data_IF_460973278185
#
_entry.id   IF_460973278185
#
_cell.length_a   1.000
_cell.length_b   1.000
_cell.length_c   1.000
_cell.angle_alpha   90.00
_cell.angle_beta   90.00
_cell.angle_gamma   90.00
#
_symmetry.space_group_name_H-M   'P 1'
#
loop_
_entity.id
_entity.type
_entity.pdbx_description
1 polymer ?
#
# COMPACT_ATOMS: atom_id res chain seq x y z
N UNK A 1 -19.84 -8.79 -46.50
CA UNK A 1 -18.29 -7.78 -46.59
C UNK A 1 -17.27 -8.46 -45.92
N UNK A 2 -16.32 -9.38 -46.09
CA UNK A 2 -14.77 -9.81 -45.43
C UNK A 2 -13.99 -8.89 -45.15
N UNK A 3 -13.65 -8.67 -43.91
CA UNK A 3 -12.93 -7.71 -43.09
C UNK A 3 -11.56 -7.98 -43.51
N UNK A 4 -10.48 -8.29 -44.33
CA UNK A 4 -9.18 -8.90 -44.13
C UNK A 4 -8.62 -7.52 -43.97
N UNK A 5 -8.44 -7.66 -42.24
CA UNK A 5 -7.66 -6.76 -41.37
C UNK A 5 -5.98 -7.43 -41.87
N UNK A 6 -4.93 -6.74 -42.06
CA UNK A 6 -3.68 -7.55 -42.26
C UNK A 6 -3.28 -7.77 -41.34
N UNK A 7 -2.21 -9.15 -40.77
CA UNK A 7 -2.04 -9.40 -39.55
C UNK A 7 -1.26 -8.64 -38.57
N UNK A 8 -0.38 -7.28 -38.73
CA UNK A 8 0.04 -6.76 -38.05
C UNK A 8 -0.78 -5.97 -37.17
N UNK A 9 -1.95 -5.22 -37.64
CA UNK A 9 -3.05 -4.91 -37.49
C UNK A 9 -3.63 -5.50 -36.16
N UNK A 10 -4.27 -6.49 -36.43
CA UNK A 10 -4.74 -7.61 -35.33
C UNK A 10 -3.50 -7.20 -34.14
N UNK A 11 -2.41 -8.03 -34.34
CA UNK A 11 -1.37 -7.61 -33.40
C UNK A 11 -1.40 -6.86 -32.36
N UNK A 12 -1.58 -5.19 -33.36
CA UNK A 12 -1.63 -4.18 -32.66
C UNK A 12 -3.15 -4.21 -31.54
N UNK A 13 -3.86 -4.48 -32.34
CA UNK A 13 -5.11 -3.93 -31.51
C UNK A 13 -5.32 -5.20 -30.34
N UNK A 14 -4.71 -6.25 -30.23
CA UNK A 14 -5.02 -7.30 -29.39
C UNK A 14 -3.91 -6.53 -28.28
N UNK A 15 -2.87 -6.26 -28.97
CA UNK A 15 -1.40 -5.60 -27.59
C UNK A 15 -1.94 -4.34 -26.94
N UNK A 16 -3.03 -3.64 -27.46
CA UNK A 16 -3.68 -2.19 -27.16
C UNK A 16 -4.64 -3.11 -26.01
N UNK A 17 -5.09 -3.85 -26.34
CA UNK A 17 -6.72 -4.65 -25.61
C UNK A 17 -6.16 -5.03 -24.74
N UNK A 18 -4.91 -5.53 -24.59
CA UNK A 18 -4.19 -6.47 -23.26
C UNK A 18 -3.60 -5.30 -22.42
N UNK A 19 -3.13 -4.16 -22.80
CA UNK A 19 -2.82 -3.06 -22.12
C UNK A 19 -3.46 -2.14 -21.30
N UNK A 20 -4.81 -1.74 -22.41
CA UNK A 20 -6.35 -1.34 -21.54
C UNK A 20 -6.69 -2.35 -20.17
N UNK A 21 -6.59 -3.90 -20.82
CA UNK A 21 -7.27 -4.30 -19.85
C UNK A 21 -6.29 -4.55 -18.05
N UNK A 22 -4.67 -4.70 -18.62
CA UNK A 22 -3.41 -4.63 -17.27
C UNK A 22 -4.19 -3.60 -16.66
N UNK A 23 -4.31 -1.98 -17.37
CA UNK A 23 -4.05 -1.25 -16.53
C UNK A 23 -5.63 -1.40 -15.54
N UNK A 24 -6.75 -1.80 -15.92
CA UNK A 24 -7.88 -1.78 -15.32
C UNK A 24 -7.63 -2.64 -14.19
N UNK A 25 -7.32 -3.68 -14.36
CA UNK A 25 -6.92 -4.75 -13.64
C UNK A 25 -6.37 -4.19 -12.62
N UNK A 26 -5.25 -3.94 -12.61
CA UNK A 26 -4.38 -2.99 -11.90
C UNK A 26 -4.80 -1.91 -10.65
N UNK A 27 -6.13 -1.19 -11.25
CA UNK A 27 -6.67 0.08 -10.66
C UNK A 27 -7.85 -0.62 -9.70
N UNK A 28 -8.07 -1.79 -9.58
CA UNK A 28 -9.17 -2.82 -9.41
C UNK A 28 -8.55 -3.51 -8.43
N UNK A 29 -7.69 -4.19 -8.49
CA UNK A 29 -6.85 -4.78 -7.53
C UNK A 29 -6.59 -3.80 -6.17
N UNK A 30 -5.71 -2.61 -6.48
CA UNK A 30 -5.54 -1.74 -6.08
C UNK A 30 -6.85 -0.97 -5.19
N UNK A 31 -7.77 -0.51 -5.59
CA UNK A 31 -9.28 -0.55 -5.00
C UNK A 31 -9.58 -1.13 -3.79
N UNK A 32 -9.30 -2.62 -3.99
CA UNK A 32 -9.89 -3.99 -3.27
C UNK A 32 -8.72 -3.56 -2.06
N UNK A 33 -7.33 -3.40 -2.17
CA UNK A 33 -6.59 -3.56 -1.05
C UNK A 33 -7.38 -2.65 0.31
N UNK A 34 -7.74 -3.21 1.22
CA UNK A 34 -8.22 -2.97 2.09
C UNK A 34 -7.64 -2.55 3.76
N UNK A 35 -7.30 -1.89 4.72
CA UNK A 35 -6.41 -2.52 6.11
C UNK A 35 -7.67 -2.51 7.00
N UNK A 36 -8.49 -3.08 7.45
CA UNK A 36 -9.02 -2.69 8.83
C UNK A 36 -8.09 -2.94 10.19
N UNK A 37 -8.28 -2.03 11.29
CA UNK A 37 -8.15 -2.64 12.35
C UNK A 37 -9.16 -2.93 13.93
N UNK A 38 -8.54 -3.62 14.94
CA UNK A 38 -9.26 -4.14 15.86
C UNK A 38 -8.45 -3.62 16.98
N UNK A 39 -8.26 -3.37 17.59
CA UNK A 39 -7.56 -3.05 18.96
C UNK A 39 -5.96 -3.92 18.81
N UNK A 40 -5.04 -3.11 17.95
CA UNK A 40 -3.79 -3.95 17.17
C UNK A 40 -4.26 -5.34 16.86
N UNK A 41 -5.29 -5.73 16.19
CA UNK A 41 -5.42 -6.91 15.07
C UNK A 41 -5.70 -6.17 14.22
N UNK A 42 -5.32 -6.81 13.03
CA UNK A 42 -4.81 -6.36 11.27
C UNK A 42 -6.32 -7.17 11.23
N UNK A 43 -6.79 -6.89 9.98
CA UNK A 43 -7.33 -7.53 8.73
C UNK A 43 -6.78 -6.87 7.64
N UNK A 44 -5.85 -7.50 6.86
CA UNK A 44 -5.63 -7.50 5.70
C UNK A 44 -6.05 -7.86 4.21
N UNK A 45 -6.90 -7.23 3.95
CA UNK A 45 -7.69 -7.30 2.95
C UNK A 45 -6.99 -7.45 1.12
N UNK A 46 -7.23 -8.31 0.04
CA UNK A 46 -6.70 -7.64 -1.21
C UNK A 46 -6.77 -9.06 -2.53
N UNK A 47 -6.81 -8.45 -3.35
CA UNK A 47 -6.39 -9.10 -4.39
C UNK A 47 -5.46 -9.49 -5.46
N UNK A 48 -4.57 -10.70 -5.35
CA UNK A 48 -3.97 -11.00 -6.16
C UNK A 48 -3.87 -11.42 -7.28
N UNK A 49 -4.37 -12.06 -8.06
CA UNK A 49 -5.08 -12.11 -9.75
C UNK A 49 -6.21 -12.03 -9.70
N UNK A 50 -7.51 -13.15 -9.12
CA UNK A 50 -8.58 -13.32 -9.26
C UNK A 50 -9.89 -13.63 -8.03
N UNK A 51 -8.94 -14.06 -7.23
CA UNK A 51 -9.56 -14.21 -6.01
C UNK A 51 -9.29 -13.17 -4.48
N UNK A 52 -10.15 -12.95 -3.81
CA UNK A 52 -10.14 -11.92 -2.73
C UNK A 52 -9.59 -13.17 -1.96
N UNK A 53 -8.36 -12.18 -1.06
CA UNK A 53 -7.88 -13.04 0.27
C UNK A 53 -7.97 -11.72 1.36
N UNK A 54 -7.59 -12.56 2.32
CA UNK A 54 -7.70 -12.24 3.58
C UNK A 54 -6.04 -12.67 4.50
N UNK A 55 -5.58 -11.67 5.23
CA UNK A 55 -4.57 -11.96 6.52
C UNK A 55 -4.86 -11.18 7.44
N UNK A 56 -5.05 -12.24 8.77
CA UNK A 56 -5.17 -11.61 9.85
C UNK A 56 -4.12 -11.77 10.61
N UNK A 57 -3.37 -10.45 11.27
CA UNK A 57 -1.82 -10.44 11.84
C UNK A 57 -2.47 -9.17 13.24
N UNK A 58 -1.58 -9.72 14.19
CA UNK A 58 -1.65 -8.78 15.00
C UNK A 58 0.07 -7.74 15.19
N UNK A 59 -0.04 -6.77 15.71
CA UNK A 59 1.10 -5.53 15.64
C UNK A 59 2.36 -5.85 16.26
N UNK A 60 1.83 -7.43 17.37
CA UNK A 60 3.36 -7.92 17.95
C UNK A 60 3.73 -9.32 17.22
N UNK A 61 3.22 -9.49 15.99
CA UNK A 61 3.77 -10.49 14.94
C UNK A 61 4.15 -9.61 13.89
N UNK A 62 4.09 -8.33 13.99
CA UNK A 62 5.00 -7.52 12.99
C UNK A 62 6.57 -7.67 13.33
N UNK A 63 7.69 -8.44 12.43
CA UNK A 63 9.01 -8.23 12.36
C UNK A 63 9.82 -7.23 12.05
N UNK A 64 8.95 -6.77 10.36
CA UNK A 64 9.91 -5.85 10.34
C UNK A 64 8.82 -4.92 9.29
N UNK A 65 8.78 -3.28 9.68
CA UNK A 65 8.23 -2.48 8.43
C UNK A 65 9.25 -2.12 7.33
N UNK A 66 9.54 -1.84 6.66
CA UNK A 66 10.18 -0.92 5.80
C UNK A 66 9.42 -0.17 4.78
N UNK A 67 9.89 1.22 4.76
CA UNK A 67 9.66 2.30 4.21
C UNK A 67 9.83 2.27 2.48
N UNK A 68 8.93 1.69 1.52
CA UNK A 68 9.24 1.82 0.14
C UNK A 68 9.39 2.77 -0.73
N UNK A 69 8.89 3.44 -0.31
CA UNK A 69 7.99 4.70 -1.29
C UNK A 69 7.52 6.22 -0.46
N UNK A 70 7.83 7.33 -0.63
CA UNK A 70 7.65 8.06 0.30
C UNK A 70 7.46 9.42 -1.28
N UNK A 71 6.34 10.36 -1.06
CA UNK A 71 5.98 11.32 -2.34
C UNK A 71 5.54 12.44 -1.70
N UNK A 72 6.16 12.93 -0.94
CA UNK A 72 5.27 14.74 -0.94
C UNK A 72 5.06 15.47 -1.84
N UNK A 73 3.67 16.31 -1.56
CA UNK A 73 3.39 17.30 -3.09
C UNK A 73 2.66 18.74 -2.06
N UNK A 74 3.16 19.32 -2.15
CA UNK A 74 2.22 21.12 -1.42
C UNK A 74 1.96 20.46 -0.01
N UNK A 75 3.23 20.36 0.62
CA UNK A 75 3.23 20.19 1.99
C UNK A 75 2.15 18.66 3.17
N UNK A 76 2.33 17.90 2.16
CA UNK A 76 0.79 16.66 2.20
C UNK A 76 1.98 15.47 1.26
N UNK A 77 1.71 14.19 2.31
CA UNK A 77 1.99 13.12 1.87
C UNK A 77 1.07 12.60 0.53
N UNK A 78 1.52 12.80 -0.80
CA UNK A 78 0.72 11.99 -1.96
C UNK A 78 0.78 10.52 -1.90
N UNK A 79 1.91 9.91 -1.68
CA UNK A 79 2.13 8.50 -1.49
C UNK A 79 3.22 8.44 -0.32
N UNK A 80 2.24 7.33 0.41
CA UNK A 80 3.54 6.41 1.30
C UNK A 80 3.27 4.64 1.11
N UNK A 81 4.00 4.08 1.17
CA UNK A 81 4.07 2.79 0.77
C UNK A 81 5.01 2.13 2.10
N UNK A 82 4.75 1.10 2.89
CA UNK A 82 5.09 -0.36 3.17
C UNK A 82 5.08 -1.39 2.90
N UNK A 83 6.18 -1.94 3.14
CA UNK A 83 6.23 -3.53 3.12
C UNK A 83 6.43 -4.22 4.59
N UNK A 84 5.43 -4.93 5.33
CA UNK A 84 5.73 -5.14 6.20
C UNK A 84 5.74 -6.66 6.18
N UNK A 85 6.70 -7.19 7.27
CA UNK A 85 7.36 -8.49 7.18
C UNK A 85 6.53 -9.00 8.98
N UNK A 86 6.22 -10.21 8.81
CA UNK A 86 5.43 -11.23 9.71
C UNK A 86 6.60 -12.10 10.11
N UNK A 87 6.31 -12.19 11.42
CA UNK A 87 7.17 -13.09 11.84
C UNK A 87 7.15 -14.77 11.29
N UNK A 88 6.13 -15.12 10.64
CA UNK A 88 5.73 -16.51 10.11
C UNK A 88 6.37 -16.22 8.37
N UNK A 89 7.28 -15.46 7.87
CA UNK A 89 7.73 -15.05 7.11
C UNK A 89 7.03 -13.92 6.00
N UNK A 90 5.42 -14.33 6.14
CA UNK A 90 4.80 -13.36 5.33
C UNK A 90 4.76 -11.86 4.98
N UNK A 91 4.98 -11.32 3.95
CA UNK A 91 5.44 -10.22 3.57
C UNK A 91 3.91 -9.27 2.69
N UNK A 92 3.55 -8.38 3.15
CA UNK A 92 2.15 -7.37 3.20
C UNK A 92 3.11 -6.47 2.29
N UNK A 93 2.37 -5.61 1.24
CA UNK A 93 2.64 -4.22 0.93
C UNK A 93 1.69 -3.16 1.52
N UNK A 94 1.43 -1.94 2.20
CA UNK A 94 0.76 -0.96 1.82
C UNK A 94 1.28 -0.01 1.09
N UNK A 95 -0.35 0.24 -0.01
CA UNK A 95 0.02 1.44 -1.04
C UNK A 95 -0.37 2.14 -0.80
N UNK A 96 -2.41 2.22 -0.18
CA UNK A 96 -2.60 3.31 0.30
C UNK A 96 -2.62 3.99 1.51
N UNK A 97 -2.35 4.92 1.44
CA UNK A 97 -1.98 6.53 1.94
C UNK A 97 -2.82 6.18 3.16
N UNK A 98 -4.22 5.72 3.16
CA UNK A 98 -5.53 6.06 4.54
C UNK A 98 -4.78 4.29 5.03
N UNK A 99 -4.51 3.46 4.83
CA UNK A 99 -3.86 2.34 4.99
C UNK A 99 -3.03 2.31 6.11
N UNK A 100 -1.69 2.76 5.34
CA UNK A 100 -0.58 2.88 5.77
C UNK A 100 -0.91 4.39 7.36
N UNK A 101 -1.50 5.51 7.46
CA UNK A 101 -1.49 6.22 7.91
C UNK A 101 -1.76 5.69 9.16
N UNK A 102 -2.84 4.63 8.88
CA UNK A 102 -3.84 3.86 10.23
C UNK A 102 -2.72 3.21 10.74
N UNK A 103 -1.80 2.59 10.00
CA UNK A 103 -1.11 1.20 10.47
C UNK A 103 0.42 2.25 11.26
N UNK A 104 0.49 3.63 10.76
CA UNK A 104 1.44 4.04 11.63
C UNK A 104 0.92 4.65 12.88
N UNK A 105 -0.61 5.25 13.24
CA UNK A 105 -1.18 5.17 13.98
C UNK A 105 -0.87 4.49 15.37
N UNK A 106 -1.25 3.27 14.75
CA UNK A 106 -1.35 1.86 15.49
C UNK A 106 -0.23 1.67 16.31
N UNK A 107 1.11 1.73 15.36
CA UNK A 107 2.08 1.74 15.46
C UNK A 107 2.84 2.77 16.51
N UNK A 108 2.34 3.85 16.27
CA UNK A 108 2.54 4.69 17.46
C UNK A 108 2.17 4.76 19.25
N UNK A 109 1.25 4.25 19.16
CA UNK A 109 0.15 3.93 20.30
C UNK A 109 0.59 2.57 20.88
N UNK A 110 0.66 1.50 19.94
CA UNK A 110 0.79 -0.04 20.86
C UNK A 110 2.22 -0.21 20.56
N UNK A 111 3.02 0.16 19.62
CA UNK A 111 4.05 -0.39 19.41
C UNK A 111 5.53 0.41 19.27
N UNK A 112 5.28 1.31 19.98
CA UNK A 112 6.29 2.71 20.19
C UNK A 112 8.31 2.01 19.41
N UNK A 113 8.22 0.96 19.62
CA UNK A 113 9.69 0.78 19.54
C UNK A 113 9.67 0.86 17.53
N UNK A 114 8.78 -0.50 17.44
CA UNK A 114 8.22 -0.31 15.71
C UNK A 114 8.34 1.18 14.75
N UNK A 115 7.56 2.02 15.58
CA UNK A 115 7.33 3.14 15.17
C UNK A 115 8.50 4.42 14.82
N UNK A 116 9.19 4.19 16.56
CA UNK A 116 10.27 4.85 16.37
C UNK A 116 11.95 4.24 14.76
N UNK A 117 11.43 2.63 14.90
CA UNK A 117 12.36 2.12 13.87
C UNK A 117 11.88 2.60 12.40
N UNK A 118 10.79 2.78 12.09
CA UNK A 118 10.14 3.18 10.69
C UNK A 118 10.45 4.83 10.45
N UNK A 119 10.19 5.79 11.46
CA UNK A 119 10.60 6.80 11.37
C UNK A 119 12.32 7.34 11.16
N UNK A 120 13.44 6.65 11.79
CA UNK A 120 14.47 6.48 11.55
C UNK A 120 15.19 6.17 9.95
N UNK A 121 14.25 5.34 9.51
CA UNK A 121 14.13 5.01 7.53
C UNK A 121 13.75 6.07 7.01
N UNK A 122 13.48 6.90 7.61
CA UNK A 122 12.98 8.44 6.83
C UNK A 122 14.47 9.22 6.48
N UNK A 123 14.57 9.59 5.33
CA UNK A 123 15.87 10.07 4.82
C UNK A 123 15.34 11.54 6.20
N UNK A 124 17.07 11.91 7.02
CA UNK A 124 16.54 13.15 7.99
C UNK A 124 16.05 14.20 7.58
N UNK A 125 15.34 15.01 7.05
CA UNK A 125 14.99 15.75 6.82
C UNK A 125 13.82 16.11 7.66
N UNK A 126 14.08 16.54 8.55
CA UNK A 126 12.91 17.22 9.67
C UNK A 126 11.56 17.57 9.09
N UNK A 127 11.71 18.16 7.93
CA UNK A 127 10.44 18.52 7.52
C UNK A 127 9.63 17.38 6.80
N UNK A 128 9.91 16.01 6.70
CA UNK A 128 9.24 15.35 5.95
C UNK A 128 8.67 14.20 7.36
N UNK A 129 9.23 14.38 8.29
CA UNK A 129 8.94 13.44 9.77
C UNK A 129 7.73 15.03 10.55
N UNK A 130 8.17 16.13 10.38
CA UNK A 130 6.80 16.83 10.84
C UNK A 130 6.11 16.74 10.10
N UNK A 131 5.66 16.78 8.70
CA UNK A 131 4.39 16.37 7.73
C UNK A 131 3.64 15.54 8.42
N UNK A 132 4.84 14.22 8.46
CA UNK A 132 3.74 13.04 9.30
C UNK A 132 3.57 13.39 10.32
N UNK A 133 3.60 13.91 11.55
CA UNK A 133 3.57 14.05 12.72
C UNK A 133 1.83 14.78 12.37
N UNK A 134 1.77 15.52 11.84
CA UNK A 134 0.69 16.12 11.34
C UNK A 134 -0.19 15.64 10.68
N UNK A 135 0.06 14.76 9.89
CA UNK A 135 -0.90 14.19 8.97
C UNK A 135 -1.27 12.77 9.76
N UNK A 136 -0.53 12.26 11.05
CA UNK A 136 -0.86 11.50 12.22
C UNK A 136 -2.06 12.04 12.89
N UNK A 137 -1.63 13.26 13.35
CA UNK A 137 -2.65 14.26 14.32
C UNK A 137 -4.10 14.69 13.93
N UNK A 138 -3.72 14.54 12.40
CA UNK A 138 -5.09 15.28 11.52
C UNK A 138 -6.08 13.59 11.20
N UNK A 139 -5.36 12.67 11.67
CA UNK A 139 -5.94 11.12 10.84
C UNK A 139 -7.29 10.77 12.18
N UNK A 140 -8.28 11.06 11.50
CA UNK A 140 -9.69 10.05 12.23
C UNK A 140 -9.37 8.56 11.82
N UNK A 141 -9.59 7.62 12.47
CA UNK A 141 -9.47 6.10 11.74
C UNK A 141 -10.77 5.97 11.48
#
# INVERSE_FOLDING_TARGET
MQINLPLPTIILILYIIYVIFSIIMNKIKFNAENLEELDGEFIFTFIPKIKKQQIYFNINEVKLCILTRIFIRQGTFKTINFNILLNDGYSLRLKKKRECLLFLKVCREKKTELYQKILSMIPADMTVISILEKELDNFKG
#
